data_IF_540310853793
#
_entry.id   IF_540310853793
#
_cell.length_a   1.000
_cell.length_b   1.000
_cell.length_c   1.000
_cell.angle_alpha   90.00
_cell.angle_beta   90.00
_cell.angle_gamma   90.00
#
_symmetry.space_group_name_H-M   'P 1'
#
loop_
_entity.id
_entity.type
_entity.pdbx_description
1 polymer ?
#
# COMPACT_ATOMS: atom_id res chain seq x y z
N UNK A 1 0.86 -13.43 -23.31
CA UNK A 1 2.10 -12.44 -22.77
C UNK A 1 1.41 -11.99 -21.44
N UNK A 2 2.41 -11.98 -20.06
CA UNK A 2 1.63 -11.95 -18.46
C UNK A 2 1.61 -9.73 -19.18
N UNK A 3 0.88 -8.82 -18.76
CA UNK A 3 0.90 -7.80 -18.54
C UNK A 3 2.09 -6.91 -18.17
N UNK A 4 3.01 -6.45 -18.74
CA UNK A 4 3.90 -5.58 -18.11
C UNK A 4 3.42 -4.60 -16.82
N UNK A 5 4.22 -4.88 -15.78
CA UNK A 5 4.36 -3.87 -14.47
C UNK A 5 3.76 -2.49 -14.79
N UNK A 6 2.67 -2.36 -15.04
CA UNK A 6 2.72 -0.55 -15.03
C UNK A 6 3.39 -0.14 -14.20
N UNK A 7 4.22 0.53 -14.99
CA UNK A 7 5.24 1.48 -14.02
C UNK A 7 4.53 2.43 -12.69
N UNK A 8 5.42 2.32 -11.94
CA UNK A 8 4.91 3.66 -10.91
C UNK A 8 4.94 4.81 -10.82
N UNK A 9 4.03 5.65 -11.62
CA UNK A 9 4.01 7.04 -12.06
C UNK A 9 4.38 7.88 -10.15
N UNK A 10 4.91 8.73 -10.65
CA UNK A 10 5.01 10.20 -9.15
C UNK A 10 3.87 9.99 -8.38
N UNK A 11 2.88 9.67 -8.65
CA UNK A 11 1.72 9.57 -7.56
C UNK A 11 1.53 7.89 -6.91
N UNK A 12 2.05 7.38 -7.60
CA UNK A 12 1.90 6.24 -6.73
C UNK A 12 3.12 5.85 -6.06
N UNK A 13 4.45 6.48 -6.40
CA UNK A 13 5.77 6.54 -5.30
C UNK A 13 5.25 7.60 -3.98
N UNK A 14 4.51 8.54 -4.39
CA UNK A 14 4.11 9.86 -3.47
C UNK A 14 3.22 9.02 -2.52
N UNK A 15 2.34 7.60 -3.22
CA UNK A 15 1.34 7.37 -2.18
C UNK A 15 2.42 6.04 -1.17
N UNK A 16 2.85 6.02 -2.20
CA UNK A 16 3.62 4.35 -1.31
C UNK A 16 4.38 5.14 0.07
N UNK A 17 5.31 6.22 -0.13
CA UNK A 17 5.58 6.90 0.82
C UNK A 17 5.00 7.29 1.96
N UNK A 18 3.70 8.28 1.31
CA UNK A 18 2.50 8.79 2.58
C UNK A 18 1.93 7.45 3.28
N UNK A 19 1.95 6.39 2.88
CA UNK A 19 1.51 4.89 3.58
C UNK A 19 2.82 4.34 4.54
N UNK A 20 3.91 4.62 4.11
CA UNK A 20 5.21 4.25 5.08
C UNK A 20 5.08 5.58 6.13
N UNK A 21 5.12 6.69 5.60
CA UNK A 21 5.03 7.65 6.61
C UNK A 21 3.96 7.77 7.73
N UNK A 22 3.17 7.13 7.33
CA UNK A 22 1.76 7.10 8.15
C UNK A 22 2.01 6.04 9.14
N UNK A 23 2.47 4.72 8.85
CA UNK A 23 2.35 3.91 9.18
C UNK A 23 3.81 3.74 10.42
N UNK A 24 5.02 4.31 10.13
CA UNK A 24 6.02 4.70 11.07
C UNK A 24 5.10 5.65 12.12
N UNK A 25 5.07 6.93 11.86
CA UNK A 25 4.60 7.98 12.86
C UNK A 25 3.75 7.42 13.78
N UNK A 26 2.68 6.50 13.40
CA UNK A 26 1.70 6.02 14.03
C UNK A 26 2.45 4.45 15.27
N UNK A 27 3.36 4.44 14.88
CA UNK A 27 3.85 2.85 15.25
C UNK A 27 3.53 1.19 14.96
N UNK A 28 2.58 1.63 13.97
CA UNK A 28 1.67 0.29 13.13
C UNK A 28 3.08 -0.60 12.36
N UNK A 29 3.32 -1.88 12.57
CA UNK A 29 3.77 -2.78 11.51
C UNK A 29 2.73 -2.82 10.40
N UNK A 30 3.64 -3.48 9.73
CA UNK A 30 2.65 -3.31 8.48
C UNK A 30 0.99 -4.21 8.38
N UNK A 31 1.70 -5.61 9.18
CA UNK A 31 0.31 -6.69 9.75
C UNK A 31 -0.77 -5.30 10.19
N UNK A 32 -0.21 -4.55 11.39
CA UNK A 32 -1.17 -4.03 11.78
C UNK A 32 -2.08 -2.76 11.35
N UNK A 33 -1.44 -2.23 9.69
CA UNK A 33 -2.04 -1.61 9.01
C UNK A 33 -3.06 -2.15 8.36
N UNK A 34 -2.51 -3.46 8.00
CA UNK A 34 -3.34 -4.52 7.04
C UNK A 34 -4.32 -4.70 7.88
N UNK A 35 -4.65 -4.98 9.20
CA UNK A 35 -5.08 -5.96 10.23
C UNK A 35 -6.43 -4.50 10.07
N UNK A 36 -5.97 -3.11 9.96
CA UNK A 36 -7.01 -2.29 10.63
C UNK A 36 -8.10 -1.48 9.43
N UNK A 37 -6.85 -1.94 7.95
CA UNK A 37 -7.31 -1.54 6.56
C UNK A 37 -8.74 -2.65 6.70
N UNK A 38 -8.14 -3.43 6.46
CA UNK A 38 -9.28 -4.48 6.52
C UNK A 38 -10.38 -4.66 7.44
N UNK A 39 -10.38 -4.27 8.70
CA UNK A 39 -11.35 -3.90 9.76
C UNK A 39 -12.60 -2.45 8.97
N UNK A 40 -11.60 -1.76 8.47
CA UNK A 40 -12.90 -1.01 7.58
C UNK A 40 -13.67 -0.73 6.31
N UNK A 41 -13.33 -2.34 6.11
CA UNK A 41 -14.27 -3.21 4.92
C UNK A 41 -12.86 -3.07 3.45
N UNK A 42 -11.73 -2.61 3.80
CA UNK A 42 -11.22 -2.52 2.71
C UNK A 42 -10.23 -4.14 2.44
N UNK A 43 -10.28 -4.96 1.65
CA UNK A 43 -9.19 -6.20 2.17
C UNK A 43 -7.69 -5.80 1.61
N UNK A 44 -6.91 -5.64 2.42
CA UNK A 44 -5.20 -5.57 2.16
C UNK A 44 -4.55 -6.18 3.21
N UNK A 45 -3.73 -7.19 2.49
CA UNK A 45 -2.90 -8.14 3.00
C UNK A 45 -1.93 -7.21 3.58
N UNK A 46 -0.67 -7.97 4.61
CA UNK A 46 0.47 -7.32 4.98
C UNK A 46 1.22 -7.38 3.44
N UNK A 47 1.16 -8.55 2.83
CA UNK A 47 2.36 -8.60 1.73
C UNK A 47 1.79 -7.73 0.52
N UNK A 48 0.46 -7.59 0.51
CA UNK A 48 -0.28 -6.40 -0.86
C UNK A 48 0.66 -4.87 -0.07
N UNK A 49 0.81 -4.72 1.11
CA UNK A 49 0.65 -3.47 1.69
C UNK A 49 2.90 -3.20 1.61
N UNK A 50 3.39 -4.35 1.79
CA UNK A 50 4.86 -4.29 1.56
C UNK A 50 5.20 -3.94 0.11
N UNK A 51 4.57 -4.89 -0.69
CA UNK A 51 4.78 -4.74 -2.22
C UNK A 51 4.71 -3.12 -2.44
N UNK A 52 3.53 -2.10 -1.85
CA UNK A 52 3.29 -0.93 -2.50
C UNK A 52 4.22 -0.25 -1.62
N UNK A 53 4.81 -0.50 -0.34
CA UNK A 53 5.73 0.52 0.32
C UNK A 53 7.02 0.05 -0.53
N UNK A 54 7.70 -1.11 -1.05
CA UNK A 54 8.63 -1.16 -1.79
C UNK A 54 8.44 -1.07 -2.92
N UNK A 55 7.26 -0.57 -3.69
CA UNK A 55 7.69 0.14 -5.35
C UNK A 55 7.35 -0.73 -6.24
N UNK A 56 6.75 -2.20 -6.10
CA UNK A 56 6.68 -3.39 -6.31
C UNK A 56 5.23 -3.28 -7.05
N UNK A 57 4.34 -2.78 -6.14
CA UNK A 57 3.11 -2.43 -6.50
C UNK A 57 2.67 -1.22 -6.58
N UNK A 58 1.49 -0.64 -7.46
CA UNK A 58 1.09 0.63 -7.36
C UNK A 58 -0.04 0.31 -6.57
N UNK A 59 -0.21 2.04 -5.68
CA UNK A 59 -1.42 1.90 -4.62
C UNK A 59 -2.66 2.53 -5.57
N UNK A 60 -3.37 1.38 -5.54
CA UNK A 60 -4.52 1.90 -6.45
C UNK A 60 -5.79 2.53 -5.22
N UNK A 61 -6.94 3.51 -5.97
CA UNK A 61 -7.72 4.04 -5.23
C UNK A 61 -8.47 3.24 -4.75
N UNK A 62 -9.13 1.73 -5.06
CA UNK A 62 -9.58 0.84 -4.54
C UNK A 62 -8.83 0.56 -3.12
N UNK A 63 -7.60 0.62 -2.76
CA UNK A 63 -7.00 0.65 -1.77
C UNK A 63 -7.08 1.69 -0.40
N UNK A 64 -7.32 3.05 -1.14
CA UNK A 64 -7.88 4.23 -0.50
C UNK A 64 -8.79 4.81 -0.10
N UNK A 65 -9.46 4.34 -0.68
CA UNK A 65 -11.36 4.38 -0.70
C UNK A 65 -12.13 3.95 0.13
#
# INVERSE_FOLDING_TARGET
MPPRPLEIGPAGQAAAHAIERLRTTRGYSQRRLADRVTALGRPLTFTQLSRIERRVRRCDVDDLV
#
